data_IF_626182004608
#
_entry.id   IF_626182004608
#
_cell.length_a   1.000
_cell.length_b   1.000
_cell.length_c   1.000
_cell.angle_alpha   90.00
_cell.angle_beta   90.00
_cell.angle_gamma   90.00
#
_symmetry.space_group_name_H-M   'P 1'
#
loop_
_entity.id
_entity.type
_entity.pdbx_description
1 polymer ?
#
# COMPACT_ATOMS: atom_id res chain seq x y z
N UNK A 1 -27.44 64.04 -12.27
CA UNK A 1 -27.47 62.40 -11.83
C UNK A 1 -27.52 62.69 -10.73
N UNK A 2 -29.24 62.31 -9.67
CA UNK A 2 -29.26 62.23 -8.77
C UNK A 2 -28.25 62.09 -7.61
N UNK A 3 -28.57 62.58 -6.65
CA UNK A 3 -27.32 61.90 -5.11
C UNK A 3 -27.68 60.61 -4.82
N UNK A 4 -29.08 59.49 -5.26
CA UNK A 4 -29.20 58.43 -4.68
C UNK A 4 -28.29 57.46 -5.73
N UNK A 5 -28.30 58.32 -7.39
CA UNK A 5 -27.88 57.41 -8.04
C UNK A 5 -25.96 57.24 -8.04
N UNK A 6 -25.42 58.15 -7.29
CA UNK A 6 -24.24 58.42 -6.78
C UNK A 6 -24.19 57.19 -5.68
N UNK A 7 -24.70 57.37 -4.65
CA UNK A 7 -24.30 56.27 -2.95
C UNK A 7 -25.00 54.92 -3.69
N UNK A 8 -25.64 54.95 -4.46
CA UNK A 8 -26.12 53.26 -5.30
C UNK A 8 -24.49 52.69 -5.47
N UNK A 9 -23.78 53.57 -6.62
CA UNK A 9 -22.70 53.34 -7.42
C UNK A 9 -21.38 53.41 -6.69
N UNK A 10 -21.74 53.99 -5.40
CA UNK A 10 -20.24 53.94 -4.23
C UNK A 10 -20.85 52.35 -3.62
N UNK A 11 -21.79 52.42 -3.12
CA UNK A 11 -22.01 50.84 -2.66
C UNK A 11 -21.77 49.61 -3.45
N UNK A 12 -22.02 49.78 -4.92
CA UNK A 12 -21.49 48.93 -5.80
C UNK A 12 -20.32 49.12 -5.99
N UNK A 13 -19.04 49.73 -5.65
CA UNK A 13 -17.61 49.73 -5.70
C UNK A 13 -17.20 49.40 -4.65
N UNK A 14 -18.12 49.22 -3.74
CA UNK A 14 -16.90 49.11 -2.29
C UNK A 14 -17.05 47.34 -2.00
N UNK A 15 -17.81 46.88 -2.72
CA UNK A 15 -17.42 45.20 -2.91
C UNK A 15 -17.03 44.44 -3.99
N UNK A 16 -16.70 45.73 -4.92
CA UNK A 16 -15.77 44.52 -6.54
C UNK A 16 -14.33 44.09 -6.03
N UNK A 17 -13.98 43.46 -6.75
CA UNK A 17 -12.70 42.95 -6.50
C UNK A 17 -12.19 43.46 -7.61
N UNK A 18 -11.03 44.18 -7.29
CA UNK A 18 -9.54 44.82 -8.09
C UNK A 18 -8.96 44.30 -8.15
N UNK A 19 -8.65 44.12 -9.98
CA UNK A 19 -7.51 43.48 -9.94
C UNK A 19 -6.24 44.00 -10.33
N UNK A 20 -5.00 44.29 -10.18
CA UNK A 20 -3.96 45.24 -10.80
C UNK A 20 -4.05 44.42 -12.31
N UNK A 21 -2.85 44.82 -13.35
CA UNK A 21 -2.56 44.89 -14.29
C UNK A 21 -1.48 43.17 -14.38
N UNK A 22 -1.37 42.89 -13.71
CA UNK A 22 -0.96 41.31 -13.52
C UNK A 22 -2.13 40.52 -13.18
N UNK A 23 -3.25 41.02 -12.76
CA UNK A 23 -4.37 40.07 -12.42
C UNK A 23 -4.12 39.56 -11.03
N UNK A 24 -3.54 40.24 -10.31
CA UNK A 24 -3.38 39.79 -8.34
C UNK A 24 -4.60 40.80 -8.08
N UNK A 25 -4.93 40.36 -6.95
CA UNK A 25 -6.29 40.95 -6.03
C UNK A 25 -5.72 42.24 -5.11
N UNK A 26 -5.97 43.33 -5.33
CA UNK A 26 -5.55 44.53 -4.28
C UNK A 26 -6.94 44.58 -3.46
N UNK A 27 -6.73 44.75 -2.14
CA UNK A 27 -7.90 45.04 -1.16
C UNK A 27 -7.96 47.04 -0.89
N UNK A 28 -8.98 47.25 -1.28
CA UNK A 28 -9.40 48.88 -0.41
C UNK A 28 -8.78 49.18 0.67
N UNK A 29 -8.61 49.98 1.30
CA UNK A 29 -8.53 50.67 2.48
C UNK A 29 -9.67 50.35 3.59
N UNK A 30 -11.26 50.44 2.91
CA UNK A 30 -12.63 50.39 3.11
C UNK A 30 -12.23 49.04 3.47
N UNK A 31 -11.86 47.76 2.86
CA UNK A 31 -12.25 46.29 2.86
C UNK A 31 -11.27 45.92 3.67
N UNK A 32 -10.13 46.14 3.67
CA UNK A 32 -9.13 45.95 4.81
C UNK A 32 -9.72 46.75 6.07
N UNK A 33 -10.52 47.49 6.25
CA UNK A 33 -11.14 48.36 7.92
C UNK A 33 -11.86 47.64 7.75
N UNK A 34 -12.93 47.05 7.27
CA UNK A 34 -13.96 45.84 7.38
C UNK A 34 -13.16 44.49 7.74
N UNK A 35 -12.17 43.86 7.25
CA UNK A 35 -11.05 42.69 8.42
C UNK A 35 -10.89 43.20 9.24
N UNK A 36 -10.12 44.40 9.72
CA UNK A 36 -9.97 44.47 11.09
C UNK A 36 -10.66 44.39 11.95
N UNK A 37 -12.37 45.20 11.85
CA UNK A 37 -13.25 45.78 12.49
C UNK A 37 -13.84 44.18 12.90
N UNK A 38 -14.11 43.30 11.95
CA UNK A 38 -14.78 41.98 12.01
C UNK A 38 -14.00 40.98 12.78
N UNK A 39 -12.50 41.31 12.82
CA UNK A 39 -11.12 40.56 13.82
C UNK A 39 -11.68 41.00 15.16
N UNK A 40 -11.56 42.46 15.22
CA UNK A 40 -12.11 42.97 16.63
C UNK A 40 -13.48 42.05 17.75
N UNK A 41 -14.32 42.37 16.41
CA UNK A 41 -15.96 41.73 16.91
C UNK A 41 -15.94 39.95 17.43
N UNK A 42 -14.82 39.65 16.29
CA UNK A 42 -14.79 37.63 16.51
C UNK A 42 -13.75 37.18 17.46
N UNK A 43 -12.91 37.60 18.58
CA UNK A 43 -12.06 37.31 19.32
C UNK A 43 -10.58 36.26 19.01
N UNK A 44 -9.68 36.28 19.21
CA UNK A 44 -8.02 36.11 18.84
C UNK A 44 -8.26 34.64 18.11
N UNK A 45 -8.87 33.53 18.42
CA UNK A 45 -8.63 32.37 18.08
C UNK A 45 -10.07 31.64 17.09
N UNK A 46 -11.09 32.11 16.43
CA UNK A 46 -12.13 31.95 15.61
C UNK A 46 -12.26 32.21 14.30
N UNK A 47 -11.41 33.16 13.90
CA UNK A 47 -12.03 33.75 12.20
C UNK A 47 -12.00 32.33 11.35
N UNK A 48 -13.43 32.19 10.95
CA UNK A 48 -13.73 31.25 9.80
C UNK A 48 -13.07 32.27 8.40
N UNK A 49 -12.67 32.09 7.49
CA UNK A 49 -12.22 32.93 6.18
C UNK A 49 -13.12 32.86 5.14
N UNK A 50 -14.30 31.69 5.61
CA UNK A 50 -15.49 31.83 4.43
C UNK A 50 -16.51 33.13 4.55
N UNK A 51 -16.24 33.44 6.38
CA UNK A 51 -17.50 34.47 6.76
C UNK A 51 -16.29 35.77 6.74
N UNK A 52 -15.48 35.99 6.68
CA UNK A 52 -14.61 37.25 6.31
C UNK A 52 -14.35 37.13 4.65
N UNK A 53 -14.65 36.13 3.85
CA UNK A 53 -15.18 36.68 2.21
C UNK A 53 -16.34 37.25 2.21
N UNK A 54 -17.31 36.49 2.91
CA UNK A 54 -18.91 37.16 2.86
C UNK A 54 -19.11 38.45 3.61
N UNK A 55 -17.93 38.82 4.26
CA UNK A 55 -18.50 40.21 5.27
C UNK A 55 -17.58 41.36 3.63
N UNK A 56 -16.49 41.23 3.40
CA UNK A 56 -15.62 41.64 2.56
C UNK A 56 -16.25 42.07 1.35
N UNK A 57 -16.69 40.94 0.56
CA UNK A 57 -16.79 41.09 -1.43
C UNK A 57 -17.91 40.34 -1.17
N UNK A 58 -19.27 39.98 -0.25
CA UNK A 58 -20.65 39.50 -0.39
C UNK A 58 -20.77 38.23 -1.33
N UNK A 59 -19.70 37.31 -1.52
CA UNK A 59 -19.28 36.19 -2.12
C UNK A 59 -18.61 35.54 -1.40
N UNK A 60 -18.93 34.18 -1.74
CA UNK A 60 -18.45 32.90 -1.32
C UNK A 60 -17.12 32.86 -2.55
N UNK A 61 -16.18 32.33 -1.63
CA UNK A 61 -15.06 31.69 -3.19
C UNK A 61 -13.86 30.49 -2.71
N UNK A 62 -13.61 29.98 -3.50
CA UNK A 62 -13.27 29.23 -2.90
C UNK A 62 -11.45 29.07 -1.93
N UNK A 63 -11.31 28.72 -1.51
CA UNK A 63 -10.07 28.75 -0.41
C UNK A 63 -8.77 29.20 -1.01
N UNK A 64 -8.56 28.74 -2.60
CA UNK A 64 -7.25 28.85 -3.52
C UNK A 64 -7.47 30.08 -4.23
N UNK A 65 -8.74 30.74 -3.97
CA UNK A 65 -9.40 31.88 -5.45
C UNK A 65 -8.28 33.28 -4.90
N UNK A 66 -7.97 34.34 -5.68
CA UNK A 66 -6.90 35.38 -5.49
C UNK A 66 -7.54 36.76 -4.58
N UNK A 67 -9.12 36.37 -4.35
CA UNK A 67 -9.63 37.47 -3.33
C UNK A 67 -9.00 36.75 -1.82
N UNK A 68 -9.26 35.18 -1.77
CA UNK A 68 -9.06 34.38 -0.35
C UNK A 68 -7.46 34.72 -0.10
N UNK A 69 -6.67 34.97 -1.14
CA UNK A 69 -5.04 35.06 -1.48
C UNK A 69 -4.84 36.04 -0.46
N UNK A 70 -5.28 37.15 -1.20
CA UNK A 70 -5.57 38.83 -0.62
C UNK A 70 -5.62 38.76 0.48
N UNK A 71 -6.77 38.27 1.51
CA UNK A 71 -7.05 38.57 2.47
C UNK A 71 -5.95 37.69 3.33
N UNK A 72 -5.34 36.79 2.97
CA UNK A 72 -4.68 36.08 4.05
C UNK A 72 -3.33 36.51 3.85
N UNK A 73 -2.84 37.42 2.53
CA UNK A 73 -1.94 38.14 2.87
C UNK A 73 -2.11 39.82 3.66
N UNK A 74 -3.31 39.88 3.60
CA UNK A 74 -2.98 41.25 4.19
C UNK A 74 -3.00 40.66 5.85
N UNK A 75 -3.81 39.55 6.58
CA UNK A 75 -3.81 38.79 7.88
C UNK A 75 -2.22 38.97 8.06
N UNK A 76 -2.12 38.14 7.45
CA UNK A 76 -0.23 37.65 7.42
C UNK A 76 0.57 38.95 7.77
N UNK A 77 0.15 40.11 7.05
CA UNK A 77 1.03 41.26 7.28
C UNK A 77 1.19 41.90 8.42
N UNK A 78 -0.51 41.39 9.20
CA UNK A 78 -0.38 41.89 10.30
C UNK A 78 -0.61 40.95 11.76
N UNK A 79 0.34 39.89 11.31
CA UNK A 79 0.54 38.90 12.19
C UNK A 79 -0.65 37.96 12.60
N UNK A 80 -1.71 38.70 11.66
CA UNK A 80 -3.49 37.70 12.17
C UNK A 80 -3.50 36.34 12.24
N UNK A 81 -3.89 35.20 12.84
CA UNK A 81 -4.12 33.98 12.50
C UNK A 81 -5.58 33.67 11.82
N UNK A 82 -5.66 32.67 11.23
CA UNK A 82 -7.21 32.40 10.94
C UNK A 82 -7.45 30.94 10.46
N UNK A 83 -8.42 30.09 10.75
CA UNK A 83 -8.52 28.56 10.41
C UNK A 83 -9.51 28.86 8.96
N UNK A 84 -9.17 27.77 8.07
CA UNK A 84 -10.02 27.77 7.01
C UNK A 84 -11.82 27.11 6.98
N UNK A 85 -11.96 26.62 8.15
CA UNK A 85 -13.37 26.44 8.62
C UNK A 85 -13.76 26.82 9.95
N UNK A 86 -14.90 26.94 10.33
CA UNK A 86 -14.97 26.90 11.66
C UNK A 86 -14.96 25.34 12.66
N UNK A 87 -14.64 25.77 13.73
CA UNK A 87 -14.41 24.87 14.44
C UNK A 87 -15.97 23.86 14.88
N UNK A 88 -15.67 22.99 13.94
CA UNK A 88 -17.05 21.84 14.39
C UNK A 88 -17.70 21.40 15.73
N UNK A 89 -18.72 21.97 16.43
CA UNK A 89 -19.14 21.88 17.68
C UNK A 89 -19.06 20.40 17.39
N UNK A 90 -18.65 19.81 18.45
CA UNK A 90 -18.84 18.61 19.18
C UNK A 90 -20.00 18.19 19.77
N UNK A 91 -20.93 16.85 18.97
CA UNK A 91 -22.11 16.74 19.17
C UNK A 91 -21.45 15.62 20.17
N UNK A 92 -22.25 16.22 21.89
CA UNK A 92 -22.22 15.55 22.91
C UNK A 92 -23.31 14.23 22.76
N UNK A 93 -23.39 13.14 22.52
CA UNK A 93 -24.78 11.74 22.49
C UNK A 93 -25.28 12.19 24.03
N UNK A 94 -27.23 12.70 24.23
CA UNK A 94 -27.40 12.07 25.26
C UNK A 94 -27.38 10.79 25.82
N UNK A 95 -28.23 10.84 26.86
CA UNK A 95 -27.81 9.51 27.32
C UNK A 95 -28.59 8.17 26.83
N UNK A 96 -30.12 8.87 26.30
CA UNK A 96 -30.90 7.70 25.67
C UNK A 96 -30.10 7.32 24.47
N UNK A 97 -29.80 8.07 23.77
CA UNK A 97 -28.83 7.93 22.57
C UNK A 97 -27.82 6.97 22.59
N UNK A 98 -27.00 6.94 23.51
CA UNK A 98 -26.06 5.99 24.54
C UNK A 98 -26.56 4.49 24.75
N UNK A 99 -28.19 4.53 25.24
CA UNK A 99 -28.66 3.27 25.47
C UNK A 99 -29.12 2.62 24.14
N UNK A 100 -29.91 3.76 22.85
CA UNK A 100 -30.06 3.01 21.26
C UNK A 100 -28.84 2.52 21.14
N UNK A 101 -27.48 3.14 20.81
CA UNK A 101 -26.22 2.69 20.32
C UNK A 101 -25.86 1.44 21.35
N UNK A 102 -26.28 1.04 22.50
CA UNK A 102 -25.42 -0.14 23.31
C UNK A 102 -27.01 -1.43 22.76
N UNK A 103 -27.99 -0.74 22.37
CA UNK A 103 -29.29 -2.07 22.21
C UNK A 103 -28.56 -2.43 20.49
N UNK A 104 -27.96 -1.75 20.19
CA UNK A 104 -28.15 -1.11 18.33
C UNK A 104 -26.52 -2.32 18.11
N UNK A 105 -25.96 -1.87 19.18
CA UNK A 105 -24.40 -2.51 18.51
C UNK A 105 -24.03 -3.58 17.92
N UNK A 106 -24.68 -4.58 17.85
CA UNK A 106 -24.75 -5.86 17.36
C UNK A 106 -25.18 -6.01 16.00
N UNK A 107 -25.00 -5.62 14.63
CA UNK A 107 -25.52 -6.19 13.64
C UNK A 107 -25.32 -4.71 12.43
N UNK A 108 -25.51 -3.69 12.82
CA UNK A 108 -25.81 -2.15 12.08
C UNK A 108 -25.07 -1.42 12.26
N UNK A 109 -24.53 -1.17 11.20
CA UNK A 109 -23.43 0.16 10.87
C UNK A 109 -23.46 1.29 11.58
N UNK A 110 -22.34 1.74 12.08
CA UNK A 110 -22.57 3.13 12.52
C UNK A 110 -23.02 4.55 11.90
N UNK A 111 -23.17 4.56 10.46
CA UNK A 111 -23.78 5.30 9.60
C UNK A 111 -25.40 5.39 9.60
N UNK A 112 -25.70 3.74 9.62
CA UNK A 112 -26.98 3.42 10.12
C UNK A 112 -28.03 4.05 11.29
N UNK A 113 -27.02 3.64 12.39
CA UNK A 113 -27.21 3.87 13.63
C UNK A 113 -27.60 5.60 13.82
N UNK A 114 -26.64 6.05 13.00
CA UNK A 114 -26.59 7.77 13.07
C UNK A 114 -27.44 8.57 12.24
N UNK A 115 -28.08 7.37 10.90
CA UNK A 115 -29.28 8.40 10.47
C UNK A 115 -30.86 8.13 10.75
N UNK A 116 -30.56 6.97 11.75
CA UNK A 116 -31.60 6.71 12.85
C UNK A 116 -31.76 7.51 13.82
N UNK A 117 -30.92 7.40 14.89
CA UNK A 117 -30.63 8.37 15.36
C UNK A 117 -30.77 9.92 15.40
N UNK A 118 -30.34 10.55 14.70
CA UNK A 118 -30.21 12.05 14.40
C UNK A 118 -31.08 12.54 13.05
N UNK A 119 -32.73 11.02 12.32
CA UNK A 119 -33.15 11.35 11.43
C UNK A 119 -32.84 12.13 10.12
N UNK A 120 -31.96 11.76 9.78
CA UNK A 120 -30.75 12.30 8.55
C UNK A 120 -29.98 11.78 7.56
N UNK A 121 -31.32 11.24 6.28
CA UNK A 121 -30.71 10.45 5.46
C UNK A 121 -29.67 10.62 4.67
N UNK A 122 -29.08 11.63 4.84
CA UNK A 122 -28.00 12.38 3.95
C UNK A 122 -27.07 12.08 4.87
N UNK A 123 -27.14 12.13 5.89
CA UNK A 123 -25.94 12.05 6.55
C UNK A 123 -24.41 10.51 5.83
N UNK A 124 -23.59 11.00 5.72
CA UNK A 124 -21.90 10.58 5.13
C UNK A 124 -21.23 10.38 6.62
N UNK A 125 -20.24 9.03 6.21
CA UNK A 125 -19.00 8.98 6.86
C UNK A 125 -18.28 9.99 7.81
N UNK A 126 -18.44 11.28 6.94
CA UNK A 126 -17.42 12.28 7.66
C UNK A 126 -18.25 12.85 8.22
N UNK A 127 -19.22 12.90 8.44
CA UNK A 127 -20.33 14.13 9.35
C UNK A 127 -19.78 13.72 10.64
N UNK A 128 -20.39 14.49 11.75
CA UNK A 128 -19.68 15.27 13.36
C UNK A 128 -20.33 14.26 13.99
N UNK A 129 -21.97 13.94 13.62
CA UNK A 129 -22.61 13.25 13.91
C UNK A 129 -22.48 11.68 14.15
N UNK A 130 -22.25 11.24 12.78
CA UNK A 130 -21.21 9.84 12.76
C UNK A 130 -19.80 9.59 13.72
N UNK A 131 -19.36 10.46 13.25
CA UNK A 131 -18.38 10.32 14.39
C UNK A 131 -18.30 10.34 15.86
N UNK A 132 -19.60 10.87 16.35
CA UNK A 132 -19.52 11.09 17.56
C UNK A 132 -19.82 9.56 17.84
N UNK A 133 -21.01 9.52 17.51
CA UNK A 133 -21.37 7.55 17.55
C UNK A 133 -20.51 6.76 17.31
N UNK A 134 -19.07 7.07 16.16
CA UNK A 134 -18.08 5.66 15.91
C UNK A 134 -17.32 6.03 17.42
N UNK A 135 -16.96 7.32 18.02
CA UNK A 135 -16.16 7.46 19.40
C UNK A 135 -16.58 6.92 20.07
N UNK A 136 -17.88 6.84 20.43
CA UNK A 136 -18.88 6.12 21.71
C UNK A 136 -18.78 4.80 21.46
N UNK A 137 -19.24 4.33 20.32
CA UNK A 137 -18.40 3.02 20.08
C UNK A 137 -16.92 2.49 20.30
N UNK A 138 -16.06 3.24 20.24
CA UNK A 138 -14.57 2.79 20.60
C UNK A 138 -14.42 2.97 21.88
N UNK A 139 -14.44 4.11 22.78
CA UNK A 139 -14.78 3.68 24.22
C UNK A 139 -15.47 2.35 24.94
N UNK A 140 -16.87 2.18 24.36
CA UNK A 140 -17.63 1.44 24.69
C UNK A 140 -17.06 -0.20 24.67
N UNK A 141 -16.00 -0.96 23.41
CA UNK A 141 -15.56 -1.53 22.74
C UNK A 141 -14.32 -1.58 22.71
N UNK A 142 -13.12 -1.63 23.00
CA UNK A 142 -12.47 -1.44 22.71
C UNK A 142 -11.37 -2.69 22.08
N UNK A 143 -11.76 -3.78 21.92
CA UNK A 143 -11.15 -4.82 21.67
C UNK A 143 -11.53 -5.09 19.90
N UNK A 144 -12.76 -4.38 19.64
CA UNK A 144 -13.01 -4.69 18.34
C UNK A 144 -13.02 -3.62 17.02
N UNK A 145 -12.31 -2.83 17.65
CA UNK A 145 -12.47 -1.51 16.55
C UNK A 145 -11.03 -0.94 16.17
N UNK A 146 -9.63 -1.40 15.97
CA UNK A 146 -8.84 -1.40 15.42
C UNK A 146 -8.51 -1.97 14.05
N UNK A 147 -9.38 -3.10 13.92
CA UNK A 147 -9.99 -4.14 12.81
C UNK A 147 -11.14 -3.80 11.89
N UNK A 148 -11.87 -2.06 12.25
CA UNK A 148 -12.72 -1.78 11.37
C UNK A 148 -12.56 -0.32 10.50
N UNK A 149 -11.19 0.16 10.17
CA UNK A 149 -11.15 1.45 10.08
C UNK A 149 -10.18 0.84 8.84
N UNK A 150 -9.74 -0.55 8.33
CA UNK A 150 -9.64 -0.86 6.94
C UNK A 150 -10.94 -1.42 6.55
N UNK A 151 -11.28 -1.31 5.80
CA UNK A 151 -11.88 -1.62 5.11
C UNK A 151 -11.59 -3.11 4.68
N UNK A 152 -12.52 -4.49 4.79
CA UNK A 152 -12.22 -6.04 5.21
C UNK A 152 -11.47 -6.39 6.06
N UNK A 153 -12.17 -6.63 6.87
CA UNK A 153 -13.54 -8.09 7.28
C UNK A 153 -14.39 -7.61 8.50
N UNK A 154 -14.78 -8.22 8.75
CA UNK A 154 -15.69 -8.53 9.84
C UNK A 154 -17.41 -8.62 9.88
N UNK A 155 -17.96 -10.01 9.97
CA UNK A 155 -19.22 -10.37 9.79
C UNK A 155 -20.69 -10.12 9.65
N UNK A 156 -21.28 -10.95 8.86
CA UNK A 156 -22.98 -11.11 8.88
C UNK A 156 -23.41 -11.32 7.34
N UNK A 157 -22.90 -11.58 6.50
CA UNK A 157 -23.57 -12.00 5.01
C UNK A 157 -22.57 -13.40 4.77
N UNK A 158 -23.17 -14.50 4.70
CA UNK A 158 -22.57 -15.76 3.97
C UNK A 158 -22.83 -15.58 2.54
N UNK A 159 -23.09 -14.45 1.94
CA UNK A 159 -23.51 -14.34 0.63
C UNK A 159 -22.68 -12.98 -0.20
N UNK A 160 -21.40 -12.71 0.29
CA UNK A 160 -20.05 -12.10 0.07
C UNK A 160 -18.98 -12.95 -0.68
N UNK A 161 -19.26 -12.36 -2.31
CA UNK A 161 -18.22 -12.02 -2.91
C UNK A 161 -16.95 -12.03 -2.62
N UNK A 162 -15.88 -12.93 -2.83
CA UNK A 162 -14.37 -13.08 -2.53
C UNK A 162 -13.92 -11.49 -2.73
N UNK A 163 -12.95 -11.11 -2.34
CA UNK A 163 -12.11 -9.60 -2.36
C UNK A 163 -10.72 -9.57 -2.30
N UNK A 164 -10.17 -10.06 -3.38
CA UNK A 164 -8.32 -10.15 -3.06
C UNK A 164 -8.12 -8.78 -2.42
N UNK A 165 -6.72 -8.77 -1.49
CA UNK A 165 -6.63 -7.76 -0.72
C UNK A 165 -5.83 -6.83 -1.56
N UNK A 166 -6.02 -5.50 -1.72
CA UNK A 166 -5.59 -4.23 -2.37
C UNK A 166 -4.34 -3.57 -2.12
N UNK A 167 -4.41 -4.01 -0.89
CA UNK A 167 -3.36 -2.77 0.23
C UNK A 167 -2.41 -3.96 0.97
N UNK A 168 -0.94 -3.21 0.96
CA UNK A 168 -0.35 -4.39 1.50
C UNK A 168 -0.24 -4.55 3.07
N UNK A 169 -0.69 -3.69 3.63
CA UNK A 169 -1.72 -3.99 4.93
C UNK A 169 -3.03 -5.23 4.71
N UNK A 170 -4.19 -5.25 4.18
CA UNK A 170 -4.81 -6.37 4.17
C UNK A 170 -3.97 -7.53 3.76
N UNK A 171 -3.02 -7.50 2.67
CA UNK A 171 -2.05 -8.68 2.05
C UNK A 171 -1.63 -9.37 3.75
N UNK A 172 -0.79 -8.12 4.70
CA UNK A 172 -0.32 -8.80 5.30
C UNK A 172 -0.91 -9.20 6.21
N UNK A 173 -2.31 -9.07 6.74
CA UNK A 173 -3.24 -9.32 7.83
C UNK A 173 -3.93 -10.96 6.93
N UNK A 174 -3.82 -11.37 5.81
CA UNK A 174 -4.15 -12.55 5.24
C UNK A 174 -3.01 -13.72 5.43
N UNK A 175 -1.55 -12.43 5.30
CA UNK A 175 -0.47 -13.56 5.52
C UNK A 175 -0.05 -14.22 6.90
N UNK A 176 -0.64 -12.94 8.24
CA UNK A 176 -0.78 -12.97 9.51
C UNK A 176 -2.24 -14.72 9.90
N UNK A 177 -3.31 -14.45 9.28
CA UNK A 177 -4.46 -15.66 9.43
C UNK A 177 -4.04 -16.66 9.10
N UNK A 178 -3.57 -16.88 7.97
CA UNK A 178 -3.37 -18.19 7.27
C UNK A 178 -1.84 -19.07 7.25
N UNK A 179 -0.56 -17.92 7.32
CA UNK A 179 0.60 -18.46 8.19
C UNK A 179 0.77 -18.23 9.75
N UNK A 180 1.40 -19.87 10.32
CA UNK A 180 1.75 -19.50 11.75
C UNK A 180 2.87 -18.70 11.17
N UNK A 181 3.25 -17.77 12.68
CA UNK A 181 4.40 -17.50 12.60
C UNK A 181 5.26 -16.76 12.32
N UNK A 182 4.36 -15.84 11.35
CA UNK A 182 5.03 -14.65 10.35
C UNK A 182 4.71 -13.24 11.45
N UNK A 183 3.55 -13.59 11.83
CA UNK A 183 3.71 -11.95 12.92
C UNK A 183 3.94 -11.20 12.36
N UNK A 184 3.53 -10.39 11.22
CA UNK A 184 4.32 -9.17 10.46
C UNK A 184 3.58 -8.17 11.20
N UNK A 185 4.27 -7.47 12.06
CA UNK A 185 3.78 -6.13 12.53
C UNK A 185 3.54 -5.20 11.46
N UNK A 186 2.84 -4.27 11.73
CA UNK A 186 2.14 -3.53 11.43
C UNK A 186 3.10 -2.09 10.74
N UNK A 187 3.13 -2.49 9.65
CA UNK A 187 4.34 -1.60 8.94
C UNK A 187 5.91 -2.41 8.41
N UNK A 188 6.04 -3.73 8.98
CA UNK A 188 7.85 -4.30 8.78
C UNK A 188 7.72 -4.42 7.91
N UNK A 189 6.75 -4.37 6.23
CA UNK A 189 7.19 -4.24 4.69
C UNK A 189 7.60 -2.55 4.60
N UNK A 190 7.93 -1.75 5.49
CA UNK A 190 8.46 -0.45 4.79
C UNK A 190 9.83 -0.94 5.25
N UNK A 191 9.97 -1.52 6.64
CA UNK A 191 11.74 -1.43 6.72
C UNK A 191 12.40 -2.67 5.77
N UNK A 192 11.60 -4.28 5.29
CA UNK A 192 12.29 -5.10 4.71
C UNK A 192 11.75 -4.54 3.48
N UNK A 193 12.38 -3.98 2.41
CA UNK A 193 12.46 -4.59 0.99
C UNK A 193 11.59 -5.83 0.51
N UNK A 194 12.43 -7.00 1.29
CA UNK A 194 12.11 -8.22 0.45
C UNK A 194 10.38 -8.81 1.18
N UNK A 195 10.16 -8.56 2.55
CA UNK A 195 8.73 -8.17 2.84
C UNK A 195 7.95 -7.82 2.06
N UNK A 196 8.16 -6.17 1.67
CA UNK A 196 6.98 -5.54 0.70
C UNK A 196 7.37 -6.43 -0.45
N UNK A 197 8.02 -7.13 -1.32
CA UNK A 197 8.56 -7.85 -2.79
C UNK A 197 7.27 -8.68 -2.47
N UNK A 198 7.52 -9.35 -1.55
CA UNK A 198 6.32 -10.58 -1.01
C UNK A 198 5.09 -10.16 -1.04
N UNK A 199 4.68 -9.61 -0.55
CA UNK A 199 3.11 -9.41 -0.29
C UNK A 199 3.13 -8.49 -1.86
N UNK A 200 3.16 -7.74 -2.02
CA UNK A 200 3.30 -7.07 -3.93
C UNK A 200 3.15 -8.32 -4.65
N UNK A 201 3.70 -9.11 -5.05
CA UNK A 201 3.68 -10.44 -5.66
C UNK A 201 2.23 -10.89 -4.86
N UNK A 202 2.08 -11.26 -4.20
CA UNK A 202 0.92 -12.11 -3.26
C UNK A 202 -0.13 -11.42 -3.69
N UNK A 203 -0.09 -10.27 -3.59
CA UNK A 203 -1.63 -9.43 -3.78
C UNK A 203 -1.61 -9.39 -5.69
N UNK A 204 -0.66 -9.55 -6.14
CA UNK A 204 -0.59 -9.80 -7.59
C UNK A 204 -1.38 -11.23 -7.96
N UNK A 205 -0.76 -12.22 -6.87
CA UNK A 205 -1.14 -13.46 -7.68
C UNK A 205 -3.05 -13.90 -7.08
N UNK A 206 -3.25 -13.50 -6.29
CA UNK A 206 -4.56 -13.25 -5.79
C UNK A 206 -5.40 -12.85 -6.44
N UNK A 207 -5.18 -11.49 -7.23
CA UNK A 207 -5.85 -11.00 -8.45
C UNK A 207 -6.44 -11.76 -9.64
N UNK A 208 -5.31 -13.05 -9.95
CA UNK A 208 -5.31 -13.66 -10.59
C UNK A 208 -7.06 -14.07 -11.06
N UNK A 209 -7.41 -13.83 -12.36
CA UNK A 209 -8.92 -14.72 -12.58
C UNK A 209 -9.45 -15.34 -12.31
N UNK A 210 -8.35 -16.96 -12.58
CA UNK A 210 -8.95 -18.14 -12.38
C UNK A 210 -8.96 -18.08 -10.73
N UNK A 211 -8.21 -17.64 -9.78
CA UNK A 211 -8.63 -17.64 -8.20
C UNK A 211 -9.47 -17.02 -7.78
N UNK A 212 -10.23 -15.93 -8.66
CA UNK A 212 -10.70 -15.43 -8.21
C UNK A 212 -12.38 -16.09 -8.35
N UNK A 213 -12.12 -16.87 -9.53
CA UNK A 213 -13.99 -17.33 -10.38
C UNK A 213 -13.72 -18.76 -9.39
N UNK A 214 -12.89 -19.07 -8.75
CA UNK A 214 -12.72 -20.71 -7.81
C UNK A 214 -12.84 -20.01 -6.71
N UNK A 215 -12.44 -19.02 -6.18
CA UNK A 215 -13.04 -18.81 -4.54
C UNK A 215 -14.64 -18.09 -4.64
N UNK A 216 -14.75 -17.43 -5.62
CA UNK A 216 -16.31 -17.06 -5.42
C UNK A 216 -17.18 -18.58 -5.64
N UNK A 217 -16.67 -19.68 -6.40
CA UNK A 217 -17.61 -20.79 -6.47
C UNK A 217 -18.07 -22.12 -5.23
N UNK A 218 -16.96 -21.47 -4.09
CA UNK A 218 -17.27 -22.39 -3.06
C UNK A 218 -18.15 -21.15 -2.69
N UNK A 219 -20.08 -22.36 -2.08
CA UNK A 219 -20.40 -21.50 -1.42
C UNK A 219 -20.46 -21.66 0.16
N UNK A 220 -19.46 -22.61 0.81
CA UNK A 220 -19.20 -22.64 2.08
C UNK A 220 -18.27 -21.87 2.62
N UNK A 221 -18.30 -21.02 3.49
CA UNK A 221 -17.17 -19.84 3.83
C UNK A 221 -16.03 -20.93 4.37
N UNK A 222 -15.86 -22.16 5.24
CA UNK A 222 -14.79 -22.91 5.19
C UNK A 222 -13.82 -23.50 4.27
N UNK A 223 -14.78 -24.02 3.29
CA UNK A 223 -14.42 -24.32 1.83
C UNK A 223 -13.37 -23.08 1.58
N UNK A 224 -13.81 -22.14 1.06
CA UNK A 224 -13.38 -20.77 0.59
C UNK A 224 -12.01 -20.21 1.71
N UNK A 225 -12.43 -19.92 2.79
CA UNK A 225 -11.23 -19.97 3.84
C UNK A 225 -9.90 -20.83 3.72
N UNK A 226 -10.59 -22.15 3.97
CA UNK A 226 -9.65 -23.33 3.20
C UNK A 226 -8.38 -22.89 2.00
N UNK A 227 -9.54 -22.47 0.96
CA UNK A 227 -8.96 -22.26 -0.42
C UNK A 227 -7.54 -21.38 -0.35
N UNK A 228 -8.39 -20.20 0.47
CA UNK A 228 -7.20 -19.08 -0.14
C UNK A 228 -6.19 -19.46 1.01
N UNK A 229 -6.37 -20.27 2.32
CA UNK A 229 -5.09 -20.57 3.45
C UNK A 229 -3.99 -20.85 2.79
N UNK A 230 -4.49 -22.03 1.69
CA UNK A 230 -3.98 -23.00 1.28
C UNK A 230 -2.73 -22.35 0.26
N UNK A 231 -3.60 -21.52 -0.49
CA UNK A 231 -3.07 -20.67 -1.70
C UNK A 231 -1.57 -19.91 -1.26
N UNK A 232 -1.91 -19.18 -0.15
CA UNK A 232 -1.38 -18.22 0.75
C UNK A 232 -0.45 -18.60 0.89
N UNK A 233 -0.56 -19.58 1.65
CA UNK A 233 0.53 -20.68 2.72
C UNK A 233 1.79 -21.03 1.27
N UNK A 234 1.05 -21.61 -0.12
CA UNK A 234 2.20 -22.00 -0.84
C UNK A 234 3.00 -20.60 -1.34
N UNK A 235 2.33 -19.64 -1.47
CA UNK A 235 2.92 -18.45 -2.49
C UNK A 235 3.56 -17.11 -1.96
N UNK A 236 3.38 -17.06 -0.62
CA UNK A 236 3.03 -16.10 -0.07
C UNK A 236 5.08 -15.55 -0.04
N UNK A 237 5.76 -16.38 0.39
CA UNK A 237 7.50 -16.20 0.44
C UNK A 237 8.26 -15.91 -0.88
N UNK A 238 7.50 -16.26 -2.08
CA UNK A 238 7.60 -16.28 -3.43
C UNK A 238 7.60 -14.74 -4.61
N UNK A 239 8.62 -14.57 -5.04
CA UNK A 239 8.03 -12.99 -5.90
C UNK A 239 8.01 -13.28 -7.09
N UNK A 240 8.82 -14.96 -7.84
CA UNK A 240 9.44 -14.79 -9.16
C UNK A 240 8.16 -15.83 -9.42
N UNK A 241 7.20 -16.41 -9.58
CA UNK A 241 6.02 -17.17 -9.92
C UNK A 241 5.40 -16.83 -11.51
N UNK A 242 5.82 -17.82 -12.33
CA UNK A 242 4.80 -17.69 -13.35
C UNK A 242 3.36 -18.06 -13.47
N UNK A 243 3.05 -17.38 -14.24
CA UNK A 243 1.10 -17.64 -14.61
C UNK A 243 1.17 -19.14 -14.69
N UNK A 244 1.58 -19.44 -15.43
CA UNK A 244 1.27 -21.35 -15.12
C UNK A 244 2.26 -22.11 -13.81
N UNK A 245 2.73 -21.27 -13.21
CA UNK A 245 3.05 -22.39 -11.88
C UNK A 245 1.77 -21.48 -10.76
N UNK A 246 0.99 -20.58 -10.82
CA UNK A 246 0.52 -19.92 -10.11
C UNK A 246 -0.74 -21.01 -10.34
N UNK A 247 -1.07 -21.21 -11.60
CA UNK A 247 -2.45 -21.68 -12.20
C UNK A 247 -2.53 -23.52 -11.16
N UNK A 248 -0.99 -24.02 -11.77
CA UNK A 248 -0.71 -25.05 -10.85
C UNK A 248 -1.14 -24.91 -9.35
N UNK A 249 -0.11 -24.21 -8.70
CA UNK A 249 -0.75 -24.03 -7.25
C UNK A 249 -2.31 -24.04 -7.26
N UNK A 250 -3.13 -23.46 -7.57
CA UNK A 250 -4.20 -23.33 -8.14
C UNK A 250 -5.09 -24.60 -8.29
N UNK A 251 -4.38 -25.70 -8.86
CA UNK A 251 -5.12 -26.87 -8.95
C UNK A 251 -5.13 -27.34 -7.49
N UNK A 252 -3.40 -27.29 -7.08
CA UNK A 252 -3.39 -28.23 -6.14
C UNK A 252 -4.42 -27.56 -4.61
N UNK A 253 -4.77 -26.08 -4.88
CA UNK A 253 -5.87 -25.88 -3.52
C UNK A 253 -7.12 -26.24 -4.47
N UNK A 254 -7.28 -25.93 -4.99
CA UNK A 254 -8.62 -27.05 -5.54
C UNK A 254 -8.41 -28.57 -5.66
N UNK A 255 -7.53 -29.30 -5.41
CA UNK A 255 -7.33 -30.91 -5.19
C UNK A 255 -7.60 -31.00 -3.09
N UNK A 256 -7.16 -29.88 -2.82
CA UNK A 256 -6.97 -30.05 -1.06
C UNK A 256 -8.44 -30.07 -0.90
N UNK A 257 -9.74 -28.98 -1.36
CA UNK A 257 -10.58 -28.76 -0.64
C UNK A 257 -11.68 -30.10 -1.45
N UNK A 258 -11.51 -30.32 -2.31
CA UNK A 258 -12.02 -31.96 -3.09
C UNK A 258 -11.77 -33.32 -2.20
N UNK A 259 -10.11 -33.22 -1.78
CA UNK A 259 -9.92 -34.45 -0.48
C UNK A 259 -10.78 -33.87 0.70
N UNK A 260 -11.10 -32.46 0.95
CA UNK A 260 -12.59 -32.46 2.45
C UNK A 260 -13.31 -32.48 1.91
N UNK A 261 -14.43 -32.59 0.80
CA UNK A 261 -15.57 -32.90 0.51
C UNK A 261 -15.56 -34.35 0.13
N UNK A 262 -14.67 -35.06 -0.32
CA UNK A 262 -14.44 -36.77 -0.50
C UNK A 262 -14.77 -37.13 1.29
N UNK A 263 -14.04 -36.44 2.05
CA UNK A 263 -13.68 -36.85 3.61
C UNK A 263 -15.10 -36.85 4.30
N UNK A 264 -15.55 -35.36 3.85
CA UNK A 264 -17.47 -35.04 4.80
C UNK A 264 -18.06 -36.36 3.71
N UNK A 265 -17.93 -36.65 2.69
CA UNK A 265 -18.87 -37.59 1.56
C UNK A 265 -18.61 -38.88 2.64
N UNK A 266 -17.14 -39.60 2.74
CA UNK A 266 -16.72 -40.75 3.53
C UNK A 266 -17.35 -41.08 4.91
N UNK A 267 -17.31 -39.94 5.45
CA UNK A 267 -17.94 -39.94 7.26
C UNK A 267 -19.88 -39.95 7.08
N UNK A 268 -20.18 -39.31 6.11
CA UNK A 268 -21.41 -39.76 5.90
C UNK A 268 -22.08 -40.65 5.28
N UNK A 269 -21.30 -41.59 4.56
CA UNK A 269 -21.67 -43.10 4.00
C UNK A 269 -21.43 -44.02 5.23
N UNK A 270 -20.00 -43.86 6.40
CA UNK A 270 -19.62 -44.48 7.14
C UNK A 270 -21.09 -44.67 8.55
N UNK A 271 -21.68 -43.28 8.37
CA UNK A 271 -22.88 -43.16 9.60
C UNK A 271 -24.03 -44.19 9.23
N UNK A 272 -24.03 -43.76 7.75
CA UNK A 272 -25.14 -44.70 6.80
C UNK A 272 -24.99 -45.94 7.43
N UNK A 273 -23.80 -46.64 6.93
CA UNK A 273 -23.63 -48.39 7.29
C UNK A 273 -23.75 -48.13 8.54
N UNK A 274 -23.44 -47.64 9.81
CA UNK A 274 -23.50 -48.46 11.16
C UNK A 274 -25.16 -48.44 11.26
N UNK A 275 -25.77 -47.05 10.96
CA UNK A 275 -27.37 -47.43 11.34
C UNK A 275 -27.93 -48.59 9.78
N UNK A 276 -27.84 -49.15 9.25
CA UNK A 276 -27.91 -49.86 8.18
C UNK A 276 -27.70 -51.53 8.74
N UNK A 277 -26.67 -51.32 9.56
CA UNK A 277 -26.06 -52.43 10.15
C UNK A 277 -26.79 -53.34 11.12
N UNK A 278 -27.07 -52.35 11.92
CA UNK A 278 -28.23 -52.83 12.74
C UNK A 278 -29.98 -53.07 12.44
N UNK A 279 -30.16 -53.11 11.38
CA UNK A 279 -31.50 -53.66 10.42
C UNK A 279 -31.40 -55.08 9.87
N UNK A 280 -31.68 -55.73 10.33
CA UNK A 280 -32.32 -57.51 9.58
C UNK A 280 -32.10 -57.41 7.87
N UNK A 281 -32.76 -56.47 7.39
CA UNK A 281 -32.86 -56.54 6.06
C UNK A 281 -31.66 -55.88 4.93
N UNK A 282 -30.84 -55.26 5.85
CA UNK A 282 -29.94 -54.12 5.47
C UNK A 282 -28.69 -54.78 4.86
N UNK A 283 -28.92 -56.00 4.44
CA UNK A 283 -27.25 -56.48 3.89
C UNK A 283 -26.83 -56.39 1.89
N UNK A 284 -27.84 -55.60 1.43
CA UNK A 284 -27.64 -56.05 0.01
C UNK A 284 -27.36 -54.02 0.46
N UNK A 285 -28.02 -53.27 0.93
CA UNK A 285 -28.11 -51.71 1.23
C UNK A 285 -26.28 -51.82 1.58
N UNK A 286 -26.09 -52.64 2.80
CA UNK A 286 -24.68 -52.23 3.22
C UNK A 286 -23.64 -52.73 2.21
N UNK A 287 -23.47 -53.73 1.28
CA UNK A 287 -22.60 -54.13 0.06
C UNK A 287 -22.52 -52.71 -0.71
N UNK A 288 -23.85 -52.14 -0.94
CA UNK A 288 -23.97 -50.92 -1.98
C UNK A 288 -23.06 -49.95 -1.72
N UNK A 289 -23.02 -48.81 -0.43
CA UNK A 289 -22.37 -48.14 0.62
C UNK A 289 -20.89 -48.64 0.66
N UNK A 290 -20.46 -49.75 0.87
CA UNK A 290 -19.14 -50.18 0.66
C UNK A 290 -18.61 -50.46 -0.45
N UNK A 291 -18.91 -50.82 -1.85
CA UNK A 291 -18.84 -50.23 -2.50
C UNK A 291 -17.93 -49.27 -2.91
N UNK A 292 -19.31 -48.13 -2.75
CA UNK A 292 -19.10 -46.67 -3.15
C UNK A 292 -17.80 -45.98 -2.01
N UNK A 293 -17.36 -46.53 -1.25
CA UNK A 293 -16.93 -46.18 -0.55
C UNK A 293 -15.37 -46.62 -0.34
N UNK A 294 -15.44 -47.48 -0.82
CA UNK A 294 -14.09 -47.94 -1.82
C UNK A 294 -13.95 -46.88 -2.80
N UNK A 295 -14.70 -46.90 -3.85
CA UNK A 295 -14.64 -45.61 -4.58
C UNK A 295 -13.87 -44.28 -4.29
N UNK A 296 -14.40 -43.71 -2.88
CA UNK A 296 -14.18 -42.56 -2.67
C UNK A 296 -12.65 -42.63 -2.24
N UNK A 297 -12.52 -43.55 -1.78
CA UNK A 297 -11.18 -43.73 -1.22
C UNK A 297 -10.60 -44.03 -1.79
N UNK A 298 -10.75 -44.26 -3.39
CA UNK A 298 -9.52 -44.42 -4.29
C UNK A 298 -9.22 -43.29 -4.81
N UNK A 299 -10.52 -42.55 -5.20
CA UNK A 299 -10.43 -41.17 -5.93
C UNK A 299 -9.74 -40.31 -4.56
N UNK A 300 -9.67 -40.55 -3.33
CA UNK A 300 -8.95 -39.65 -2.55
C UNK A 300 -7.47 -40.35 -2.64
N UNK A 301 -7.26 -41.05 -2.68
CA UNK A 301 -5.50 -41.84 -2.87
C UNK A 301 -5.03 -41.20 -4.45
N UNK A 302 -5.62 -41.15 -5.22
CA UNK A 302 -5.42 -40.87 -7.03
C UNK A 302 -5.45 -39.48 -6.61
N UNK A 303 -5.95 -38.25 -5.98
CA UNK A 303 -6.26 -36.99 -6.19
C UNK A 303 -4.74 -36.84 -5.03
N UNK A 304 -4.13 -37.56 -4.29
CA UNK A 304 -2.82 -37.23 -3.38
C UNK A 304 -1.85 -37.41 -3.93
N UNK A 305 -2.16 -38.60 -4.91
CA UNK A 305 -0.76 -38.76 -5.83
C UNK A 305 -0.59 -37.87 -6.72
N UNK A 306 -1.80 -37.47 -7.26
CA UNK A 306 -1.59 -36.29 -8.77
C UNK A 306 -1.19 -35.17 -7.54
N UNK A 307 -1.50 -34.44 -6.36
CA UNK A 307 -1.28 -33.50 -5.90
C UNK A 307 0.64 -33.75 -5.53
N UNK A 308 1.57 -34.70 -4.67
CA UNK A 308 2.47 -35.57 -5.11
C UNK A 308 3.62 -35.01 -6.29
N UNK A 309 2.92 -35.54 -7.54
CA UNK A 309 3.65 -35.35 -8.56
C UNK A 309 3.08 -33.92 -8.93
N UNK A 310 2.56 -32.75 -9.07
CA UNK A 310 2.66 -31.45 -9.14
C UNK A 310 3.61 -30.68 -7.82
N UNK A 311 3.48 -30.81 -6.72
CA UNK A 311 4.52 -30.30 -6.12
C UNK A 311 6.16 -30.38 -6.42
N UNK A 312 6.23 -32.14 -6.78
CA UNK A 312 7.50 -32.14 -7.21
C UNK A 312 7.51 -31.28 -8.48
N UNK A 313 6.76 -31.30 -9.14
CA UNK A 313 6.85 -30.48 -10.25
C UNK A 313 7.37 -29.59 -10.60
N UNK A 314 6.70 -28.83 -9.85
CA UNK A 314 6.56 -27.27 -9.31
C UNK A 314 8.26 -26.60 -8.78
N UNK A 315 8.27 -27.65 -7.65
CA UNK A 315 9.50 -27.82 -6.81
C UNK A 315 11.08 -28.13 -8.21
N UNK A 316 10.89 -28.66 -8.66
CA UNK A 316 12.38 -28.82 -9.67
C UNK A 316 12.14 -28.09 -10.99
N UNK A 317 10.94 -27.78 -11.22
CA UNK A 317 10.97 -26.52 -12.48
C UNK A 317 11.24 -25.15 -11.96
N UNK A 318 10.82 -24.83 -11.01
CA UNK A 318 11.15 -23.67 -10.18
C UNK A 318 12.96 -23.61 -9.73
N UNK A 319 13.07 -24.78 -9.19
CA UNK A 319 14.60 -24.88 -8.82
C UNK A 319 15.72 -24.70 -10.13
N UNK A 320 15.21 -25.48 -11.20
CA UNK A 320 15.97 -24.88 -12.70
C UNK A 320 16.26 -24.25 -13.17
N UNK A 321 15.23 -23.02 -12.91
CA UNK A 321 14.84 -21.92 -13.54
C UNK A 321 15.82 -20.82 -12.73
N UNK A 322 15.98 -20.87 -11.04
CA UNK A 322 17.08 -20.49 -10.26
C UNK A 322 18.40 -20.68 -10.56
N UNK A 323 18.79 -21.54 -10.17
CA UNK A 323 19.32 -21.97 -10.75
C UNK A 323 20.90 -21.77 -12.20
N UNK A 324 19.68 -21.71 -13.38
CA UNK A 324 19.66 -21.12 -14.30
C UNK A 324 19.94 -19.83 -14.57
N UNK A 325 19.34 -18.64 -13.29
CA UNK A 325 19.47 -17.55 -13.47
C UNK A 325 20.85 -17.33 -12.15
N UNK A 326 21.24 -18.05 -11.15
CA UNK A 326 22.54 -17.88 -11.22
C UNK A 326 23.84 -18.02 -11.51
N UNK A 327 23.54 -19.14 -12.48
CA UNK A 327 24.84 -19.24 -13.45
C UNK A 327 25.14 -18.34 -14.61
N UNK A 328 23.74 -17.54 -14.70
CA UNK A 328 23.95 -16.03 -15.62
C UNK A 328 24.48 -15.01 -14.77
N UNK A 329 23.87 -15.00 -13.56
CA UNK A 329 24.25 -13.81 -13.32
C UNK A 329 26.24 -14.02 -12.51
N UNK A 330 26.29 -15.20 -12.26
CA UNK A 330 28.12 -15.56 -12.09
C UNK A 330 28.52 -15.32 -13.00
N UNK A 331 28.09 -15.81 -14.22
CA UNK A 331 28.99 -15.29 -15.84
C UNK A 331 29.12 -13.69 -15.78
N UNK A 332 27.55 -12.65 -15.31
CA UNK A 332 27.67 -11.76 -15.35
C UNK A 332 28.65 -10.73 -14.88
N UNK A 333 28.68 -11.41 -13.17
CA UNK A 333 29.76 -11.03 -12.26
C UNK A 333 31.59 -11.02 -12.93
N UNK A 334 31.42 -12.46 -13.48
CA UNK A 334 32.82 -12.77 -13.99
C UNK A 334 33.23 -11.64 -15.26
N UNK A 335 31.86 -11.47 -15.83
CA UNK A 335 32.70 -10.24 -16.98
C UNK A 335 33.18 -9.47 -16.72
N UNK A 336 32.49 -8.29 -15.36
CA UNK A 336 32.34 -7.44 -14.50
C UNK A 336 33.55 -7.14 -14.05
N UNK A 337 34.02 -8.55 -13.39
CA UNK A 337 35.43 -8.22 -12.79
C UNK A 337 36.81 -8.70 -14.02
N UNK A 338 36.71 -9.30 -15.05
CA UNK A 338 37.25 -9.66 -16.27
C UNK A 338 37.39 -7.85 -16.49
N UNK A 339 36.36 -6.81 -16.64
CA UNK A 339 36.46 -5.67 -17.42
C UNK A 339 37.35 -4.39 -15.98
N UNK A 340 36.95 -4.76 -14.70
CA UNK A 340 37.73 -4.44 -13.53
C UNK A 340 39.07 -4.59 -13.48
N UNK A 341 39.43 -5.48 -14.23
CA UNK A 341 40.94 -6.04 -14.35
C UNK A 341 41.68 -5.57 -14.91
N UNK A 342 40.99 -5.05 -16.52
CA UNK A 342 41.57 -4.38 -17.60
C UNK A 342 41.71 -3.32 -17.57
N UNK A 343 40.41 -2.58 -16.91
CA UNK A 343 40.53 -1.06 -16.49
C UNK A 343 42.38 -1.07 -15.64
N UNK A 344 42.19 -1.76 -14.24
CA UNK A 344 43.56 -2.11 -13.83
C UNK A 344 44.86 -1.49 -14.55
N UNK A 345 44.72 -2.48 -15.57
CA UNK A 345 45.85 -3.03 -16.40
C UNK A 345 46.00 -1.70 -17.17
N UNK A 346 45.35 -0.97 -17.84
CA UNK A 346 45.39 0.01 -18.96
C UNK A 346 45.99 1.43 -17.63
N UNK A 347 45.14 1.26 -16.61
CA UNK A 347 45.92 2.34 -15.42
C UNK A 347 47.37 1.83 -14.79
N UNK A 348 47.96 0.99 -14.97
CA UNK A 348 49.24 0.75 -14.85
C UNK A 348 50.04 0.64 -16.15
N UNK A 349 49.69 0.41 -17.33
CA UNK A 349 50.23 1.28 -18.51
C UNK A 349 50.65 2.38 -18.26
N UNK A 350 48.80 3.15 -18.32
CA UNK A 350 49.40 4.99 -18.12
C UNK A 350 50.48 5.73 -16.98
N UNK A 351 50.13 4.77 -15.96
CA UNK A 351 51.51 4.85 -14.95
C UNK A 351 53.07 4.48 -15.53
N UNK A 352 53.17 3.20 -16.21
CA UNK A 352 54.42 3.10 -16.62
C UNK A 352 55.26 3.78 -17.91
N UNK A 353 53.87 4.22 -18.69
CA UNK A 353 54.63 5.08 -19.95
C UNK A 353 54.48 6.69 -19.47
N UNK A 354 53.97 7.32 -18.11
CA UNK A 354 54.45 8.39 -17.46
C UNK A 354 56.01 7.92 -16.65
N UNK A 355 56.27 7.00 -16.06
CA UNK A 355 57.75 6.75 -15.03
C UNK A 355 58.61 6.64 -16.71
N UNK A 356 58.08 6.31 -17.61
CA UNK A 356 59.03 6.40 -18.77
C UNK A 356 59.62 7.90 -19.52
N UNK A 357 58.63 8.57 -19.57
CA UNK A 357 58.97 10.18 -20.20
C UNK A 357 59.07 10.51 -19.18
N UNK A 358 59.17 10.48 -17.63
CA UNK A 358 60.20 11.42 -16.97
C UNK A 358 61.21 10.79 -16.82
N UNK A 359 61.29 9.06 -16.84
CA UNK A 359 63.27 9.19 -16.78
C UNK A 359 63.75 9.64 -18.56
N UNK A 360 62.86 9.62 -19.77
CA UNK A 360 63.74 10.41 -20.58
C UNK A 360 64.31 11.53 -20.44
N UNK A 361 62.85 12.39 -19.19
CA UNK A 361 63.41 13.79 -19.51
C UNK A 361 64.68 13.84 -18.45
N UNK A 362 64.43 13.22 -17.79
CA UNK A 362 66.05 12.70 -16.44
C UNK A 362 67.12 12.78 -17.27
N UNK A 363 66.97 11.69 -18.16
CA UNK A 363 68.61 11.45 -19.63
C UNK A 363 68.06 12.14 -20.24
N UNK A 364 67.60 12.98 -20.97
CA UNK A 364 67.60 14.20 -21.82
C UNK A 364 68.60 15.47 -21.03
N UNK A 365 68.08 15.88 -19.74
CA UNK A 365 69.10 16.53 -18.66
C UNK A 365 70.35 15.87 -18.19
N UNK A 366 70.23 15.02 -18.16
CA UNK A 366 71.48 14.50 -17.55
C UNK A 366 72.58 14.61 -18.95
N UNK A 367 72.46 14.62 -20.09
CA UNK A 367 72.62 14.39 -21.59
C UNK A 367 73.06 15.66 -21.76
N UNK A 368 72.33 17.16 -21.41
CA UNK A 368 72.46 18.21 -21.32
C UNK A 368 73.32 18.94 -20.48
N UNK A 369 73.63 18.35 -19.10
CA UNK A 369 74.54 18.45 -18.00
C UNK A 369 76.37 18.60 -19.03
N UNK A 370 76.71 19.54 -19.29
CA UNK A 370 77.83 19.84 -20.12
C UNK A 370 79.71 18.92 -18.87
N UNK A 371 79.38 19.23 -17.87
CA UNK A 371 80.25 18.84 -16.47
C UNK A 371 80.53 17.13 -16.85
N UNK A 372 79.28 16.73 -16.96
CA UNK A 372 79.10 15.21 -17.04
C UNK A 372 79.51 14.63 -18.75
N UNK A 373 79.21 15.26 -19.13
CA UNK A 373 79.44 15.50 -20.72
C UNK A 373 81.49 15.53 -21.07
N UNK A 374 81.55 16.08 -19.97
CA UNK A 374 83.47 16.91 -20.04
C UNK A 374 83.91 15.28 -19.48
N UNK A 375 83.62 15.00 -18.08
CA UNK A 375 84.35 14.08 -17.14
C UNK A 375 84.28 12.82 -18.05
N UNK A 376 83.01 11.97 -18.99
CA UNK A 376 82.50 11.11 -19.86
C UNK A 376 83.94 11.18 -20.72
N UNK A 377 83.85 12.30 -21.66
CA UNK A 377 84.90 12.28 -22.09
C UNK A 377 86.32 12.49 -22.10
N UNK A 378 86.46 13.01 -21.14
CA UNK A 378 88.03 12.77 -20.53
C UNK A 378 88.68 14.25 -20.86
N UNK A 379 87.87 14.90 -21.35
CA UNK A 379 88.50 16.41 -21.19
C UNK A 379 88.37 17.52 -19.91
N UNK A 380 89.73 17.22 -19.30
CA UNK A 380 90.14 17.96 -18.23
C UNK A 380 90.30 19.28 -18.98
N UNK A 381 90.18 20.48 -17.88
CA UNK A 381 90.89 21.68 -17.97
C UNK A 381 92.26 22.03 -18.96
N UNK A 382 93.02 20.96 -18.36
CA UNK A 382 94.33 20.76 -19.13
C UNK A 382 94.65 20.48 -20.36
N UNK A 383 94.06 19.69 -20.82
CA UNK A 383 93.64 19.21 -22.48
C UNK A 383 93.21 20.86 -23.41
N UNK A 384 92.57 21.04 -23.15
CA UNK A 384 91.87 22.29 -23.04
C UNK A 384 92.60 23.99 -23.93
N UNK A 385 93.59 23.97 -22.79
CA UNK A 385 94.48 25.02 -22.62
C UNK A 385 95.59 24.65 -23.01
N UNK A 386 96.20 23.57 -23.16
CA UNK A 386 97.43 23.76 -24.01
C UNK A 386 97.16 23.23 -26.02
#
# INVERSE_FOLDING_TARGET
MSEEAKTALDVLEEFKVNYDKDGNVELSDKQKLKIVQFWNTSGEDNLSIDELCMTTFNQKFDARSKPVLAIKKYLASKNLKTTLKAPKKEIELTDEQKEYIINNYNGKNALEIAKILFNNNLLTPLHSEVKAVISFKNVTNPKLFPLLNNSADIDGNEDKEYFPPKNLAQAAARVNKYVHGTNLENEEWKKNSRIKSYLESMISFCHNQRFMLNANRYTKTAERALFEGSFISFVWDKVDLTVEEINLYIDICEDIISELRIDEEIDFYKGNLENVTNDSDGKKTSMAISEHLIGLRKEKNDNKKRRKDLIETLQGKRSQRIENKRKENASILNLVEAWKSEEKRLQLLAIAEKRKAALKEEVDNLSQMSDVMALIAGVSQDKMLS
#
